data_IF_033706829486
#
_entry.id   IF_033706829486
#
_cell.length_a   1.000
_cell.length_b   1.000
_cell.length_c   1.000
_cell.angle_alpha   90.00
_cell.angle_beta   90.00
_cell.angle_gamma   90.00
#
_symmetry.space_group_name_H-M   'P 1'
#
loop_
_entity.id
_entity.type
_entity.pdbx_description
1 polymer ?
#
# COMPACT_ATOMS: atom_id res chain seq x y z
N UNK A 1 11.46 54.46 -46.82
CA UNK A 1 11.52 54.60 -45.39
C UNK A 1 10.80 53.00 -45.42
N UNK A 2 11.33 51.73 -45.18
CA UNK A 2 10.51 50.58 -44.37
C UNK A 2 11.56 50.18 -43.09
N UNK A 3 10.62 50.41 -41.87
CA UNK A 3 11.06 50.19 -41.12
C UNK A 3 10.82 48.59 -40.75
N UNK A 4 12.25 47.97 -40.60
CA UNK A 4 12.18 46.46 -39.87
C UNK A 4 11.76 46.44 -38.36
N UNK A 5 10.90 45.67 -38.30
CA UNK A 5 10.52 45.44 -36.73
C UNK A 5 11.24 44.17 -36.86
N UNK A 6 12.01 43.93 -35.64
CA UNK A 6 12.70 43.18 -35.07
C UNK A 6 11.79 42.52 -34.07
N UNK A 7 11.73 41.44 -34.06
CA UNK A 7 10.64 40.73 -33.03
C UNK A 7 11.89 40.21 -32.46
N UNK A 8 12.13 40.08 -31.43
CA UNK A 8 12.83 39.44 -30.29
C UNK A 8 12.35 38.52 -29.44
N UNK A 9 12.50 37.35 -30.33
CA UNK A 9 11.82 36.31 -29.92
C UNK A 9 12.91 35.97 -28.17
N UNK A 10 12.33 35.97 -26.82
CA UNK A 10 12.78 35.62 -25.57
C UNK A 10 12.51 34.32 -25.35
N UNK A 11 13.58 33.44 -25.89
CA UNK A 11 13.69 31.99 -25.58
C UNK A 11 13.80 32.11 -24.31
N UNK A 12 12.48 31.51 -22.87
CA UNK A 12 12.65 31.03 -21.59
C UNK A 12 13.01 29.98 -21.94
N UNK A 13 14.66 29.66 -21.81
CA UNK A 13 15.15 28.88 -21.05
C UNK A 13 15.04 27.55 -20.08
N UNK A 14 13.81 26.71 -20.11
CA UNK A 14 13.31 26.08 -18.67
C UNK A 14 14.49 25.11 -18.97
N UNK A 15 15.33 25.17 -17.83
CA UNK A 15 16.86 25.02 -16.94
C UNK A 15 16.22 23.12 -16.51
N UNK A 16 16.45 22.30 -17.25
CA UNK A 16 16.43 20.62 -16.52
C UNK A 16 17.20 20.99 -15.08
N UNK A 17 16.82 20.53 -13.97
CA UNK A 17 17.53 19.98 -13.63
C UNK A 17 18.57 19.20 -13.78
N UNK A 18 19.87 19.37 -12.84
CA UNK A 18 20.84 18.55 -13.39
C UNK A 18 20.48 17.50 -12.25
N UNK A 19 21.14 15.73 -12.33
CA UNK A 19 20.84 14.75 -11.15
C UNK A 19 21.55 14.96 -9.94
N UNK A 20 22.41 16.19 -10.02
CA UNK A 20 22.82 16.34 -8.80
C UNK A 20 22.16 17.70 -8.02
N UNK A 21 20.96 18.21 -8.56
CA UNK A 21 20.19 19.37 -8.20
C UNK A 21 19.15 18.13 -7.71
N UNK A 22 18.63 17.16 -8.10
CA UNK A 22 17.67 16.43 -7.83
C UNK A 22 18.16 15.59 -6.93
N UNK A 23 19.17 15.31 -6.50
CA UNK A 23 19.95 14.70 -5.61
C UNK A 23 20.04 15.41 -4.12
N UNK A 24 20.31 16.72 -4.14
CA UNK A 24 20.21 17.99 -3.26
C UNK A 24 19.00 17.87 -2.68
N UNK A 25 18.30 18.07 -3.07
CA UNK A 25 16.72 17.80 -3.28
C UNK A 25 16.06 16.96 -2.34
N UNK A 26 16.31 15.63 -3.21
CA UNK A 26 15.86 14.28 -2.36
C UNK A 26 16.42 14.57 -0.96
N UNK A 27 17.52 14.46 -0.69
CA UNK A 27 18.37 14.55 0.27
C UNK A 27 17.40 15.79 1.68
N UNK A 28 17.66 16.55 1.42
CA UNK A 28 16.76 17.78 2.15
C UNK A 28 15.08 17.51 2.27
N UNK A 29 14.42 16.87 0.77
CA UNK A 29 12.97 16.56 1.24
C UNK A 29 12.71 15.19 2.19
N UNK A 30 13.61 14.60 2.43
CA UNK A 30 13.26 13.20 2.53
C UNK A 30 14.76 12.91 4.05
N UNK A 31 14.95 14.04 4.58
CA UNK A 31 15.47 14.28 5.75
C UNK A 31 16.93 13.15 5.61
N UNK A 32 17.48 12.56 4.53
CA UNK A 32 18.75 11.93 4.47
C UNK A 32 19.58 12.39 5.20
N UNK A 33 20.23 11.80 5.70
CA UNK A 33 21.74 11.77 6.20
C UNK A 33 22.53 10.21 5.95
N UNK A 34 23.70 10.46 5.43
CA UNK A 34 24.55 9.19 5.06
C UNK A 34 26.19 9.52 5.85
N UNK A 35 26.28 8.02 6.49
CA UNK A 35 27.12 7.85 7.72
C UNK A 35 28.84 8.58 7.15
N UNK A 36 28.94 8.50 5.74
CA UNK A 36 30.21 9.17 5.09
C UNK A 36 30.02 9.49 3.37
N UNK A 37 31.18 10.25 2.63
CA UNK A 37 31.19 10.42 1.20
C UNK A 37 30.98 9.09 0.73
N UNK A 38 31.43 7.90 1.14
CA UNK A 38 31.23 6.62 0.38
C UNK A 38 29.85 6.27 0.24
N UNK A 39 29.22 6.16 1.32
CA UNK A 39 27.86 5.86 1.36
C UNK A 39 27.06 6.79 0.67
N UNK A 40 27.19 7.98 1.00
CA UNK A 40 26.29 9.37 -0.02
C UNK A 40 26.98 8.65 -1.62
N UNK A 41 28.21 8.76 -1.93
CA UNK A 41 28.39 8.46 -3.58
C UNK A 41 27.65 6.97 -3.73
N UNK A 42 27.90 6.05 -3.26
CA UNK A 42 26.90 4.58 -3.46
C UNK A 42 25.29 5.11 -3.67
N UNK A 43 24.48 5.99 -2.73
CA UNK A 43 22.61 6.42 -2.48
C UNK A 43 23.14 6.89 -3.62
N UNK A 44 24.09 7.89 -3.85
CA UNK A 44 23.44 8.95 -5.08
C UNK A 44 23.28 7.88 -6.72
N UNK A 45 24.53 7.05 -7.00
CA UNK A 45 24.40 6.43 -7.77
C UNK A 45 23.31 5.41 -7.93
N UNK A 46 23.04 5.06 -6.90
CA UNK A 46 21.32 4.25 -7.10
C UNK A 46 20.10 5.16 -7.35
N UNK A 47 19.96 6.11 -6.80
CA UNK A 47 19.67 7.39 -6.92
C UNK A 47 19.13 7.72 -8.39
N UNK A 48 20.18 8.31 -8.91
CA UNK A 48 20.51 8.45 -10.34
C UNK A 48 19.44 7.39 -11.24
N UNK A 49 20.21 6.30 -10.84
CA UNK A 49 19.75 5.15 -11.76
C UNK A 49 17.99 4.85 -11.40
N UNK A 50 17.67 5.00 -10.49
CA UNK A 50 16.32 5.20 -10.17
C UNK A 50 15.56 6.40 -10.58
N UNK A 51 16.08 7.69 -11.13
CA UNK A 51 15.37 8.83 -11.20
C UNK A 51 15.54 8.66 -13.05
N UNK A 52 16.73 8.08 -13.93
CA UNK A 52 16.18 7.67 -14.90
C UNK A 52 15.20 6.38 -15.37
N UNK A 53 14.88 5.54 -14.49
CA UNK A 53 13.88 5.09 -14.77
C UNK A 53 12.61 5.43 -14.38
N UNK A 54 12.43 6.69 -13.65
CA UNK A 54 11.41 7.06 -13.39
C UNK A 54 10.46 7.82 -14.58
N UNK A 55 11.81 8.84 -15.66
CA UNK A 55 11.49 9.40 -16.69
C UNK A 55 11.38 8.85 -17.44
N UNK A 56 11.74 7.78 -17.92
CA UNK A 56 11.67 6.50 -19.09
C UNK A 56 10.16 6.16 -18.46
N UNK A 57 9.71 6.01 -17.55
CA UNK A 57 8.21 5.35 -17.15
C UNK A 57 7.20 6.82 -17.86
N UNK A 58 7.65 7.99 -17.26
CA UNK A 58 6.91 9.23 -17.63
C UNK A 58 6.78 9.54 -18.61
N UNK A 59 7.74 9.58 -19.76
CA UNK A 59 8.16 9.08 -21.31
C UNK A 59 6.69 8.80 -21.62
N UNK A 60 6.24 7.58 -20.85
CA UNK A 60 6.02 6.23 -21.93
C UNK A 60 3.95 6.67 -20.95
N UNK A 61 4.04 7.51 -20.15
CA UNK A 61 2.71 8.02 -19.65
C UNK A 61 2.22 9.00 -20.50
N UNK A 62 3.27 10.28 -20.56
CA UNK A 62 2.95 11.40 -21.44
C UNK A 62 3.00 10.91 -23.28
N UNK A 63 2.97 9.67 -23.41
CA UNK A 63 2.66 9.14 -24.75
C UNK A 63 1.50 8.16 -24.64
N UNK A 64 0.78 8.36 -23.64
CA UNK A 64 -0.25 7.60 -23.45
C UNK A 64 0.01 5.72 -23.17
N UNK A 65 0.95 5.54 -23.17
CA UNK A 65 1.03 4.07 -23.48
C UNK A 65 0.62 3.55 -22.33
N UNK A 66 0.93 4.26 -21.01
CA UNK A 66 0.28 3.27 -19.73
C UNK A 66 -0.19 4.40 -18.53
N UNK A 67 -1.07 4.33 -17.75
CA UNK A 67 -2.35 5.10 -17.05
C UNK A 67 -1.40 5.99 -15.55
N UNK A 68 -0.54 5.56 -15.67
CA UNK A 68 0.09 5.83 -14.23
C UNK A 68 1.26 6.47 -14.61
N UNK A 69 2.08 7.47 -13.43
CA UNK A 69 3.19 8.18 -13.57
C UNK A 69 3.55 8.18 -12.13
N UNK A 70 5.19 8.19 -12.36
CA UNK A 70 6.07 7.77 -11.03
C UNK A 70 6.21 9.33 -10.77
N UNK A 71 7.27 9.24 -9.34
CA UNK A 71 8.03 10.26 -8.90
C UNK A 71 9.00 9.96 -8.08
N UNK A 72 10.21 10.88 -7.88
CA UNK A 72 11.08 10.79 -6.61
C UNK A 72 10.13 10.86 -5.21
N UNK A 73 10.47 9.45 -4.33
CA UNK A 73 9.90 9.40 -3.29
C UNK A 73 10.93 8.93 -2.08
N UNK A 74 10.91 8.95 -1.05
CA UNK A 74 11.72 8.34 0.19
C UNK A 74 12.17 7.39 -0.16
N UNK A 75 12.02 6.21 -1.40
CA UNK A 75 12.52 4.86 -1.37
C UNK A 75 13.80 5.22 -2.70
N UNK A 76 13.53 5.96 -3.26
CA UNK A 76 14.65 6.71 -4.62
C UNK A 76 16.56 6.32 -4.20
N UNK A 77 16.65 6.26 -3.02
CA UNK A 77 17.88 5.84 -2.75
C UNK A 77 18.55 4.26 -2.55
N UNK A 78 17.48 3.38 -2.85
CA UNK A 78 17.30 1.87 -2.43
C UNK A 78 17.68 1.11 -3.64
N UNK A 79 17.87 0.27 -3.48
CA UNK A 79 18.18 -0.85 -4.34
C UNK A 79 16.89 -1.59 -4.12
N UNK A 80 16.71 -2.44 -5.67
CA UNK A 80 15.35 -3.02 -5.64
C UNK A 80 15.71 -4.46 -4.23
N UNK A 81 16.51 -5.01 -3.91
CA UNK A 81 16.57 -5.64 -2.67
C UNK A 81 16.43 -5.43 -1.37
N UNK A 82 16.97 -4.19 -1.22
CA UNK A 82 16.53 -3.04 0.05
C UNK A 82 15.08 -2.71 0.24
N UNK A 83 14.60 -2.36 -1.25
CA UNK A 83 12.89 -2.73 -1.34
C UNK A 83 12.12 -3.19 -0.68
N UNK A 84 12.30 -4.34 -1.33
CA UNK A 84 11.64 -5.82 -1.02
C UNK A 84 12.20 -6.29 0.43
N UNK A 85 13.20 -5.58 0.86
CA UNK A 85 13.24 -5.72 2.67
C UNK A 85 11.61 -5.54 3.25
N UNK A 86 11.10 -4.43 2.78
CA UNK A 86 10.50 -3.61 3.13
C UNK A 86 8.62 -4.43 2.98
N UNK A 87 9.03 -4.93 2.25
CA UNK A 87 7.87 -6.08 1.91
C UNK A 87 7.78 -7.09 2.78
N UNK A 88 6.55 -7.52 3.31
CA UNK A 88 6.37 -7.87 4.55
C UNK A 88 5.09 -9.28 4.34
N UNK A 89 4.43 -9.37 3.02
CA UNK A 89 3.34 -10.14 3.29
C UNK A 89 4.29 -11.40 2.44
N UNK A 90 4.19 -12.94 3.23
CA UNK A 90 4.01 -14.25 2.82
C UNK A 90 3.24 -15.11 2.16
N UNK A 91 3.35 -15.21 0.59
CA UNK A 91 2.32 -16.13 0.18
C UNK A 91 2.36 -17.93 0.81
N UNK A 92 1.21 -17.88 1.41
CA UNK A 92 1.37 -19.63 1.95
C UNK A 92 1.48 -20.51 1.10
N UNK A 93 2.13 -21.24 1.38
CA UNK A 93 2.14 -22.87 1.00
C UNK A 93 0.58 -23.50 1.26
N UNK A 94 -0.44 -23.10 1.05
CA UNK A 94 -1.57 -23.67 1.84
C UNK A 94 -1.81 -25.03 1.25
N UNK A 95 -1.77 -25.56 2.78
CA UNK A 95 -1.88 -27.29 2.21
C UNK A 95 -3.10 -28.08 2.75
N UNK A 96 -3.76 -26.97 3.02
CA UNK A 96 -5.40 -27.38 3.53
C UNK A 96 -6.38 -26.48 2.60
N UNK A 97 -7.43 -27.17 2.10
CA UNK A 97 -8.45 -26.29 1.54
C UNK A 97 -9.26 -25.42 2.49
N UNK A 98 -8.79 -23.90 2.43
CA UNK A 98 -9.56 -23.03 2.85
C UNK A 98 -11.01 -22.94 2.14
N UNK A 99 -12.20 -22.85 2.99
CA UNK A 99 -13.38 -22.77 2.32
C UNK A 99 -13.45 -21.11 1.74
N UNK A 100 -13.67 -21.01 0.66
CA UNK A 100 -13.73 -19.48 -0.01
C UNK A 100 -15.32 -18.89 0.18
N UNK A 101 -14.97 -17.81 0.30
CA UNK A 101 -16.69 -16.85 0.62
C UNK A 101 -16.77 -16.75 -0.19
N UNK A 102 -17.90 -16.32 -0.81
CA UNK A 102 -18.87 -15.77 -2.01
C UNK A 102 -20.10 -15.00 -1.65
N UNK A 103 -20.12 -13.73 -1.41
CA UNK A 103 -20.96 -13.00 -1.93
C UNK A 103 -21.91 -13.09 -3.34
N UNK A 104 -22.82 -12.95 -3.56
CA UNK A 104 -23.59 -12.45 -4.86
C UNK A 104 -24.80 -12.53 -4.87
N UNK A 105 -24.96 -11.69 -6.17
CA UNK A 105 -26.34 -10.85 -6.29
C UNK A 105 -26.84 -9.38 -5.68
N UNK A 106 -25.48 -9.29 -5.35
CA UNK A 106 -25.69 -8.16 -4.22
C UNK A 106 -26.46 -6.61 -5.22
N UNK A 107 -27.05 -5.39 -4.71
CA UNK A 107 -27.26 -4.34 -5.45
C UNK A 107 -26.23 -3.61 -4.87
N UNK A 108 -25.29 -3.08 -5.57
CA UNK A 108 -23.90 -2.27 -5.09
C UNK A 108 -23.69 -1.09 -6.26
N UNK A 109 -23.32 0.08 -5.44
CA UNK A 109 -22.99 1.27 -6.80
C UNK A 109 -21.90 1.13 -7.65
N UNK A 110 -22.04 2.22 -8.29
CA UNK A 110 -20.98 1.73 -9.56
C UNK A 110 -19.74 2.25 -8.82
N UNK A 111 -19.50 3.48 -7.86
CA UNK A 111 -18.74 4.09 -7.27
C UNK A 111 -18.55 3.79 -5.57
N UNK A 112 -17.62 3.34 -4.95
CA UNK A 112 -17.64 4.07 -3.58
C UNK A 112 -16.29 3.83 -2.91
N UNK A 113 -16.42 5.23 -2.19
CA UNK A 113 -14.97 5.90 -1.21
C UNK A 113 -15.12 5.72 0.13
N UNK A 114 -14.75 4.38 1.00
CA UNK A 114 -14.77 4.60 2.60
C UNK A 114 -14.30 5.61 2.90
N UNK A 115 -13.44 6.24 2.62
CA UNK A 115 -12.94 7.43 3.00
C UNK A 115 -13.51 8.52 3.19
N UNK A 116 -14.65 8.77 1.98
CA UNK A 116 -15.83 9.76 2.51
C UNK A 116 -16.56 9.08 3.13
N UNK A 117 -16.71 7.98 3.53
CA UNK A 117 -17.88 7.59 4.92
C UNK A 117 -17.42 7.59 6.08
N UNK A 118 -15.52 7.83 6.33
CA UNK A 118 -14.96 7.84 7.65
C UNK A 118 -15.01 6.44 7.66
N UNK A 119 -14.72 5.49 7.18
CA UNK A 119 -14.62 4.12 7.48
C UNK A 119 -12.55 4.02 7.28
N UNK A 120 -11.97 5.22 6.92
CA UNK A 120 -10.82 4.78 6.56
C UNK A 120 -9.95 5.70 7.29
N UNK A 121 -9.09 5.22 8.60
CA UNK A 121 -8.46 5.74 9.45
C UNK A 121 -6.94 6.80 8.93
N UNK A 122 -6.33 7.36 10.22
CA UNK A 122 -5.00 7.90 9.26
C UNK A 122 -4.44 6.99 8.68
N UNK A 123 -3.59 8.08 8.01
CA UNK A 123 -2.40 7.52 7.33
C UNK A 123 -0.86 6.85 8.30
N UNK A 124 -0.66 5.70 7.75
CA UNK A 124 0.17 4.51 8.19
C UNK A 124 1.37 4.34 7.70
N UNK A 125 2.45 4.07 8.29
CA UNK A 125 3.69 3.79 8.08
C UNK A 125 4.52 2.84 8.93
N UNK A 126 4.93 1.73 7.75
CA UNK A 126 5.26 0.65 8.10
C UNK A 126 7.12 0.80 8.28
N UNK A 127 7.71 1.74 8.18
CA UNK A 127 9.05 2.55 8.36
C UNK A 127 10.10 1.66 7.41
N UNK A 128 10.75 0.57 7.98
CA UNK A 128 11.73 -0.07 7.87
C UNK A 128 11.46 -2.05 8.28
N UNK A 129 10.31 -1.97 8.80
CA UNK A 129 9.47 -3.36 9.00
C UNK A 129 8.67 -3.75 7.72
N UNK A 130 9.16 -5.54 7.50
CA UNK A 130 7.56 -5.98 6.78
C UNK A 130 6.56 -6.36 7.44
N UNK A 131 5.90 -5.62 7.57
CA UNK A 131 4.57 -5.53 8.91
C UNK A 131 3.25 -5.10 7.59
N UNK A 132 3.72 -5.07 6.48
CA UNK A 132 2.27 -4.40 5.91
C UNK A 132 1.32 -5.49 5.95
N UNK A 133 1.19 -6.68 6.44
CA UNK A 133 0.08 -7.39 6.93
C UNK A 133 -0.22 -7.31 8.21
N UNK A 134 0.04 -6.53 9.40
CA UNK A 134 -0.44 -5.77 10.24
C UNK A 134 -1.12 -4.94 9.89
N UNK A 135 -0.50 -3.89 9.01
CA UNK A 135 -1.33 -2.70 8.55
C UNK A 135 -2.82 -2.89 7.70
N UNK A 136 -2.40 -3.97 6.93
CA UNK A 136 -3.66 -4.30 6.37
C UNK A 136 -4.95 -5.23 6.85
N UNK A 137 -4.26 -5.86 7.95
CA UNK A 137 -5.33 -6.46 8.85
C UNK A 137 -6.23 -5.42 9.85
N UNK A 138 -4.99 -4.40 10.43
CA UNK A 138 -5.59 -3.44 11.40
C UNK A 138 -6.69 -2.61 10.42
N UNK A 139 -6.16 -2.11 9.17
CA UNK A 139 -6.86 -1.38 8.47
C UNK A 139 -8.61 -1.64 7.99
N UNK A 140 -8.42 -3.12 7.85
CA UNK A 140 -9.84 -4.05 7.83
C UNK A 140 -10.68 -3.71 9.18
N UNK A 141 -10.42 -4.12 10.00
CA UNK A 141 -10.61 -3.82 11.50
C UNK A 141 -11.17 -2.81 12.05
N UNK A 142 -10.55 -1.74 11.21
CA UNK A 142 -10.31 -0.14 12.21
C UNK A 142 -12.05 -0.06 10.90
N UNK A 143 -11.93 -0.17 10.06
CA UNK A 143 -12.82 -0.31 8.55
C UNK A 143 -14.17 -0.76 10.32
N UNK A 144 -14.11 -2.00 10.29
CA UNK A 144 -15.18 -2.40 10.12
C UNK A 144 -15.75 -2.07 11.97
N UNK A 145 -14.82 -1.79 13.06
CA UNK A 145 -15.30 -1.04 14.12
C UNK A 145 -15.80 -0.10 13.85
N UNK A 146 -15.62 0.84 12.60
CA UNK A 146 -16.36 1.93 12.67
C UNK A 146 -17.81 1.65 11.94
N UNK A 147 -17.99 1.10 10.97
CA UNK A 147 -19.23 0.72 10.28
C UNK A 147 -20.12 -0.14 11.43
N UNK A 148 -19.16 -1.16 12.40
CA UNK A 148 -20.78 -1.52 12.81
C UNK A 148 -20.75 -1.43 14.42
N UNK A 149 -19.69 -0.36 15.26
CA UNK A 149 -19.53 -0.21 16.46
C UNK A 149 -20.04 1.23 16.86
N UNK A 150 -19.90 2.12 15.20
CA UNK A 150 -19.49 3.62 15.03
C UNK A 150 -18.18 4.20 16.48
N UNK A 151 -16.93 3.25 16.37
CA UNK A 151 -15.75 3.51 16.48
C UNK A 151 -14.93 3.90 15.54
N UNK A 152 -14.34 4.90 15.97
CA UNK A 152 -12.78 5.59 15.38
C UNK A 152 -11.53 5.17 16.39
N UNK A 153 -11.91 4.01 16.64
CA UNK A 153 -10.00 3.99 16.84
C UNK A 153 -9.00 3.55 16.34
N UNK A 154 -7.80 3.90 16.64
CA UNK A 154 -6.89 3.47 15.64
C UNK A 154 -6.37 2.67 16.54
N UNK A 155 -6.11 1.22 16.16
CA UNK A 155 -5.66 -0.11 16.61
C UNK A 155 -4.18 0.05 16.14
N UNK A 156 -3.55 -1.01 17.04
CA UNK A 156 -2.01 -1.65 17.03
C UNK A 156 -1.45 -2.34 15.99
N UNK A 157 -0.93 -2.32 14.81
CA UNK A 157 -0.51 -3.22 14.50
C UNK A 157 0.88 -3.79 14.94
N UNK A 158 1.20 -2.88 16.15
CA UNK A 158 2.56 -3.68 16.44
C UNK A 158 2.35 -4.45 17.58
N UNK A 159 0.85 -5.13 18.11
CA UNK A 159 1.13 -5.67 18.82
C UNK A 159 0.52 -7.02 17.92
N UNK A 160 -0.05 -6.96 16.97
CA UNK A 160 0.09 -8.37 15.65
C UNK A 160 1.48 -8.78 15.60
N UNK A 161 2.93 -7.43 15.28
CA UNK A 161 3.86 -7.60 15.43
C UNK A 161 4.45 -8.82 15.77
N UNK A 162 4.24 -8.01 17.57
CA UNK A 162 5.03 -8.81 18.83
C UNK A 162 4.34 -9.83 19.12
N UNK A 163 3.18 -10.30 19.52
CA UNK A 163 2.00 -11.30 19.91
C UNK A 163 1.31 -12.74 19.15
N UNK A 164 1.30 -11.95 17.92
CA UNK A 164 0.75 -13.43 16.59
C UNK A 164 1.23 -14.61 16.55
N UNK A 165 2.59 -14.85 16.99
CA UNK A 165 3.38 -15.51 16.81
C UNK A 165 2.83 -16.99 17.24
N UNK A 166 1.69 -17.30 17.95
CA UNK A 166 1.17 -18.38 18.40
C UNK A 166 0.07 -19.07 17.31
N UNK A 167 -0.21 -18.43 16.56
CA UNK A 167 -1.20 -18.13 15.37
C UNK A 167 -0.34 -18.71 13.81
N UNK A 168 0.85 -17.90 13.80
CA UNK A 168 2.01 -18.01 13.06
C UNK A 168 2.75 -16.91 13.54
N UNK A 169 4.01 -17.69 12.85
CA UNK A 169 5.39 -16.68 13.59
C UNK A 169 5.47 -16.04 12.85
N UNK A 170 5.34 -14.58 13.05
CA UNK A 170 5.26 -13.46 12.07
C UNK A 170 6.20 -12.29 12.35
N UNK A 171 6.82 -11.39 12.39
CA UNK A 171 7.63 -10.33 12.49
C UNK A 171 7.64 -9.43 11.09
N UNK A 172 9.06 -8.67 10.97
CA UNK A 172 9.17 -7.70 10.41
C UNK A 172 10.26 -8.00 9.05
N UNK A 173 10.84 -9.13 9.75
CA UNK A 173 12.05 -10.16 8.88
C UNK A 173 11.55 -10.88 7.47
N UNK A 174 10.48 -12.06 8.38
CA UNK A 174 10.02 -13.23 7.94
C UNK A 174 8.57 -12.67 7.73
N UNK A 175 7.96 -11.76 7.94
CA UNK A 175 6.58 -11.45 7.04
C UNK A 175 5.58 -11.96 7.73
N UNK A 176 4.49 -11.89 7.32
CA UNK A 176 3.25 -12.45 8.13
C UNK A 176 2.20 -12.62 7.14
N UNK A 177 0.58 -12.65 7.49
CA UNK A 177 -0.31 -12.45 6.54
C UNK A 177 -1.66 -12.33 8.11
N UNK A 178 -2.65 -11.74 7.25
CA UNK A 178 -4.04 -11.27 7.19
C UNK A 178 -4.79 -11.96 8.33
N UNK A 179 -4.76 -13.37 7.72
CA UNK A 179 -5.80 -14.08 8.17
C UNK A 179 -5.13 -14.24 9.99
N UNK A 180 -4.20 -14.83 9.63
CA UNK A 180 -3.53 -15.17 11.41
C UNK A 180 -3.39 -13.88 11.63
N UNK A 181 -3.32 -12.72 11.61
CA UNK A 181 -3.56 -11.39 12.14
C UNK A 181 -5.28 -11.36 12.78
N UNK A 182 -6.48 -11.57 11.85
CA UNK A 182 -7.54 -12.08 12.13
C UNK A 182 -8.04 -13.14 13.47
N UNK A 183 -7.22 -14.08 13.10
CA UNK A 183 -7.46 -15.02 13.89
C UNK A 183 -7.24 -14.91 15.31
N UNK A 184 -5.50 -14.17 15.46
CA UNK A 184 -4.85 -13.47 16.98
C UNK A 184 -6.30 -12.67 17.03
N UNK A 185 -6.85 -11.87 16.34
CA UNK A 185 -7.94 -10.65 17.04
C UNK A 185 -8.84 -11.52 17.74
N UNK A 186 -9.78 -12.58 17.00
CA UNK A 186 -10.62 -13.23 17.37
C UNK A 186 -10.71 -13.80 18.61
N UNK A 187 -9.37 -14.49 19.03
CA UNK A 187 -9.21 -15.09 20.43
C UNK A 187 -8.45 -13.92 21.27
N UNK A 188 -8.00 -12.63 21.15
CA UNK A 188 -7.02 -12.10 21.90
C UNK A 188 -7.69 -10.73 22.42
N UNK A 189 -8.19 -10.30 21.17
CA UNK A 189 -8.79 -8.80 20.82
C UNK A 189 -7.52 -8.27 20.46
N UNK A 190 -7.53 -6.83 20.25
CA UNK A 190 -6.15 -5.79 19.78
C UNK A 190 -6.65 -4.37 20.08
N UNK A 191 -5.23 -4.21 20.69
CA UNK A 191 -5.43 -3.01 21.74
C UNK A 191 -5.13 -1.79 20.87
N UNK A 192 -5.58 0.39 21.41
CA UNK A 192 -5.25 0.64 20.36
C UNK A 192 -3.83 1.28 19.85
N UNK A 193 -3.60 1.84 19.51
CA UNK A 193 -2.28 2.49 19.06
C UNK A 193 -2.07 3.42 19.80
N UNK A 194 -2.51 3.92 20.83
CA UNK A 194 -2.05 5.01 21.78
C UNK A 194 -1.35 4.18 22.85
N UNK A 195 -1.82 3.23 23.02
CA UNK A 195 -1.91 1.87 24.48
C UNK A 195 -0.82 1.30 23.91
N UNK A 196 -0.37 0.62 22.66
CA UNK A 196 0.44 -0.27 22.09
C UNK A 196 1.14 0.14 21.07
N UNK A 197 1.84 1.78 21.03
CA UNK A 197 2.74 2.32 19.99
C UNK A 197 3.53 1.54 18.89
N UNK A 198 3.42 1.47 17.74
CA UNK A 198 4.33 1.24 16.58
C UNK A 198 6.08 1.46 17.00
N UNK A 199 6.30 0.44 16.81
CA UNK A 199 8.17 0.86 17.21
C UNK A 199 8.73 0.14 16.00
N UNK A 200 8.29 -0.48 14.70
CA UNK A 200 8.92 -0.65 13.60
C UNK A 200 9.90 -1.56 13.91
N UNK A 201 10.00 -2.68 15.02
CA UNK A 201 10.98 -3.66 14.95
C UNK A 201 10.32 -5.11 15.69
N UNK A 202 10.24 -6.17 16.01
CA UNK A 202 9.89 -6.92 17.02
C UNK A 202 10.34 -6.72 18.20
N UNK A 203 9.25 -6.99 19.61
CA UNK A 203 9.42 -6.87 20.98
C UNK A 203 8.98 -7.46 21.49
N UNK A 204 9.47 -8.00 22.70
CA UNK A 204 8.58 -8.80 23.45
C UNK A 204 6.83 -8.47 23.28
N UNK A 205 6.27 -9.46 23.75
CA UNK A 205 4.23 -9.02 23.69
C UNK A 205 4.08 -8.34 24.77
N UNK A 206 3.39 -7.35 25.00
CA UNK A 206 2.63 -6.24 25.76
C UNK A 206 1.49 -6.51 26.06
N UNK A 207 0.95 -7.16 26.18
CA UNK A 207 -0.40 -7.45 26.09
C UNK A 207 -1.06 -6.68 27.35
N UNK A 208 -2.27 -5.42 27.15
CA UNK A 208 -2.70 -5.11 27.51
C UNK A 208 -4.26 -5.48 27.77
N UNK A 209 -5.05 -4.45 28.26
CA UNK A 209 -6.06 -4.75 28.48
C UNK A 209 -6.87 -3.48 29.76
N UNK A 210 -7.97 -3.37 29.00
CA UNK A 210 -8.88 -3.66 28.08
C UNK A 210 -8.49 -3.32 26.74
N UNK A 211 -9.02 -4.81 25.89
CA UNK A 211 -8.64 -4.56 24.46
C UNK A 211 -10.09 -3.45 24.02
N UNK A 212 -9.72 -2.86 22.40
CA UNK A 212 -10.22 -2.01 21.63
C UNK A 212 -11.55 -2.81 20.98
N UNK A 213 -10.85 -3.89 20.45
CA UNK A 213 -12.15 -4.72 19.57
C UNK A 213 -11.67 -6.69 19.53
N UNK A 214 -12.82 -7.20 19.67
CA UNK A 214 -12.82 -8.21 19.36
C UNK A 214 -13.53 -8.66 18.04
N UNK A 215 -13.23 -9.93 17.26
CA UNK A 215 -13.98 -10.18 16.02
C UNK A 215 -14.57 -11.57 16.18
N UNK A 216 -16.03 -12.26 15.61
CA UNK A 216 -16.42 -12.97 15.45
C UNK A 216 -16.32 -14.65 14.58
N UNK A 217 -15.47 -13.36 13.66
CA UNK A 217 -14.73 -14.21 12.47
C UNK A 217 -14.35 -13.30 11.53
N UNK A 218 -13.44 -14.16 10.42
CA UNK A 218 -12.66 -13.39 9.32
C UNK A 218 -13.14 -14.50 8.24
N UNK A 219 -13.64 -13.85 6.68
CA UNK A 219 -13.91 -14.61 5.47
C UNK A 219 -12.40 -14.33 4.66
N UNK A 220 -12.52 -15.17 3.94
CA UNK A 220 -11.32 -15.30 2.77
C UNK A 220 -12.09 -15.64 1.39
N UNK A 221 -12.00 -14.59 0.69
CA UNK A 221 -13.25 -14.28 -0.27
C UNK A 221 -12.56 -15.26 -1.49
N UNK A 222 -13.72 -15.28 -2.37
CA UNK A 222 -13.55 -16.27 -3.49
C UNK A 222 -12.59 -15.43 -4.45
N UNK A 223 -11.84 -16.00 -4.90
CA UNK A 223 -10.94 -15.48 -6.35
C UNK A 223 -11.93 -14.84 -7.35
N UNK A 224 -12.60 -13.66 -7.31
CA UNK A 224 -13.06 -13.46 -8.55
C UNK A 224 -13.52 -11.79 -7.51
N UNK A 225 -13.32 -10.72 -8.59
CA UNK A 225 -13.33 -9.54 -8.39
C UNK A 225 -14.47 -8.67 -8.17
N UNK A 226 -15.44 -9.56 -9.06
CA UNK A 226 -17.09 -8.73 -8.56
C UNK A 226 -17.53 -9.43 -7.29
N UNK A 227 -16.75 -10.24 -7.02
CA UNK A 227 -17.37 -10.86 -5.35
C UNK A 227 -16.38 -9.90 -4.60
N UNK A 228 -15.16 -9.39 -4.65
CA UNK A 228 -14.70 -8.42 -4.09
C UNK A 228 -15.23 -7.75 -3.81
N UNK A 229 -15.78 -6.75 -5.25
CA UNK A 229 -16.26 -5.57 -5.20
C UNK A 229 -17.78 -5.51 -4.38
N UNK A 230 -18.69 -6.23 -4.39
CA UNK A 230 -19.39 -6.85 -3.38
C UNK A 230 -19.03 -6.50 -1.87
N UNK A 231 -18.53 -7.34 -1.68
CA UNK A 231 -17.75 -7.27 -0.52
C UNK A 231 -16.91 -6.01 0.26
N UNK A 232 -16.37 -5.29 -0.72
CA UNK A 232 -16.45 -3.57 -0.34
C UNK A 232 -17.17 -3.19 -0.15
N UNK A 233 -18.37 -3.16 -1.29
CA UNK A 233 -19.60 -1.65 -1.39
C UNK A 233 -20.14 -2.70 0.03
N UNK A 234 -20.43 -3.41 0.62
CA UNK A 234 -21.39 -4.21 1.72
C UNK A 234 -21.10 -3.92 2.78
N UNK A 235 -19.70 -4.85 3.10
CA UNK A 235 -19.29 -5.43 4.40
C UNK A 235 -18.32 -3.86 4.97
N UNK A 236 -17.73 -2.97 3.93
CA UNK A 236 -16.35 -2.06 4.19
C UNK A 236 -15.03 -2.36 3.86
N UNK A 237 -13.94 -1.72 3.98
CA UNK A 237 -12.76 -1.68 3.74
C UNK A 237 -12.33 -2.98 3.77
N UNK A 238 -11.53 -4.23 2.95
CA UNK A 238 -11.10 -5.10 3.00
C UNK A 238 -9.90 -5.47 2.56
N UNK A 239 -8.70 -6.26 3.55
CA UNK A 239 -7.31 -6.35 3.19
C UNK A 239 -7.31 -7.65 1.94
N UNK A 240 -6.01 -7.07 1.75
CA UNK A 240 -5.64 -7.77 0.13
C UNK A 240 -4.14 -7.64 0.31
N UNK A 241 -3.63 -8.47 -0.74
CA UNK A 241 -2.29 -8.84 -0.94
C UNK A 241 -2.07 -8.67 -2.52
N UNK A 242 -0.67 -8.11 -2.95
CA UNK A 242 -0.91 -8.17 -4.34
C UNK A 242 0.90 -8.09 -4.48
N UNK A 243 1.49 -8.05 -5.65
CA UNK A 243 2.94 -7.72 -6.47
C UNK A 243 3.25 -6.56 -6.40
N UNK A 244 3.59 -5.97 -5.24
CA UNK A 244 4.06 -4.55 -5.81
C UNK A 244 4.95 -3.80 -6.30
N UNK A 245 5.60 -4.57 -7.36
CA UNK A 245 6.70 -4.11 -7.99
C UNK A 245 6.36 -3.06 -8.72
N UNK A 246 5.01 -2.65 -9.55
CA UNK A 246 5.04 -1.32 -10.13
C UNK A 246 4.91 -0.43 -9.10
N UNK A 247 4.79 -0.34 -7.92
CA UNK A 247 4.30 0.41 -6.64
C UNK A 247 5.11 1.41 -6.22
N UNK A 248 6.60 0.96 -5.81
CA UNK A 248 7.82 1.32 -5.80
C UNK A 248 8.28 2.81 -5.68
N UNK A 249 7.54 3.33 -6.98
CA UNK A 249 8.04 4.72 -7.11
C UNK A 249 6.27 5.61 -7.81
N UNK A 250 5.41 4.60 -7.56
CA UNK A 250 3.65 5.27 -7.52
C UNK A 250 3.43 6.78 -7.11
N UNK A 251 2.90 7.62 -8.14
CA UNK A 251 2.65 8.90 -7.69
C UNK A 251 1.44 9.20 -8.30
N UNK A 252 0.45 8.78 -9.07
CA UNK A 252 -0.50 8.76 -9.51
C UNK A 252 -1.01 8.29 -10.71
N UNK A 253 -2.56 8.13 -10.83
CA UNK A 253 -2.81 7.60 -12.23
C UNK A 253 -3.30 6.16 -11.77
N UNK A 254 -3.81 5.47 -12.31
CA UNK A 254 -4.42 3.76 -12.34
C UNK A 254 -3.09 2.75 -12.89
N UNK A 255 -2.82 2.18 -11.97
CA UNK A 255 -1.37 1.19 -12.23
C UNK A 255 -1.80 0.08 -13.17
N UNK A 256 -1.63 -0.17 -14.32
CA UNK A 256 -1.67 -1.27 -15.26
C UNK A 256 -0.15 -1.69 -15.63
N UNK A 257 0.77 -1.20 -14.75
CA UNK A 257 2.17 -2.11 -15.28
C UNK A 257 2.47 -3.59 -14.79
N UNK A 258 3.61 -3.82 -16.05
CA UNK A 258 4.17 -5.30 -15.93
C UNK A 258 4.60 -5.65 -14.12
N UNK A 259 3.67 -6.42 -13.99
CA UNK A 259 3.87 -7.42 -12.78
C UNK A 259 3.35 -8.55 -12.46
N UNK A 260 4.49 -9.91 -11.64
CA UNK A 260 3.89 -11.29 -11.81
C UNK A 260 2.49 -11.23 -10.99
N UNK A 261 1.68 -12.10 -11.73
CA UNK A 261 0.05 -12.32 -11.23
C UNK A 261 0.21 -13.73 -10.37
N UNK A 262 1.65 -14.22 -10.90
CA UNK A 262 1.62 -15.61 -9.39
C UNK A 262 1.68 -15.70 -8.18
N UNK A 263 0.64 -16.07 -7.43
CA UNK A 263 0.37 -16.33 -6.45
C UNK A 263 1.91 -16.10 -5.02
N UNK A 264 2.91 -17.08 -5.91
CA UNK A 264 3.97 -16.87 -5.49
C UNK A 264 5.21 -15.76 -5.24
N UNK A 265 4.30 -14.59 -6.07
CA UNK A 265 5.37 -13.43 -6.38
C UNK A 265 4.22 -11.88 -5.63
N UNK A 266 3.23 -12.83 -4.95
CA UNK A 266 2.83 -11.63 -4.03
C UNK A 266 3.58 -11.35 -2.50
N UNK A 267 3.84 -10.73 -2.31
CA UNK A 267 4.90 -9.62 -1.62
C UNK A 267 4.30 -8.20 -0.48
N UNK A 268 3.19 -7.67 -1.10
CA UNK A 268 2.51 -6.98 -0.17
C UNK A 268 1.01 -6.63 -0.15
N UNK A 269 1.00 -6.65 1.44
CA UNK A 269 -0.64 -6.32 1.99
C UNK A 269 -1.07 -5.03 1.88
N UNK A 270 -2.24 -4.57 1.84
CA UNK A 270 -2.72 -3.24 1.47
C UNK A 270 -4.11 -4.06 1.95
N UNK A 271 -5.01 -2.61 1.60
CA UNK A 271 -6.48 -2.50 2.12
C UNK A 271 -7.49 -1.89 0.95
N UNK A 272 -8.20 -2.55 0.41
CA UNK A 272 -9.20 -1.95 -0.79
C UNK A 272 -9.92 -1.16 -0.01
N UNK A 273 -9.72 0.22 -0.08
CA UNK A 273 -10.98 1.08 0.35
C UNK A 273 -12.18 1.67 -0.44
N UNK A 274 -11.85 1.17 -1.63
CA UNK A 274 -13.07 1.76 -2.40
C UNK A 274 -12.79 1.15 -3.80
N UNK A 275 -13.67 2.00 -4.78
CA UNK A 275 -13.31 1.22 -6.26
C UNK A 275 -14.63 2.07 -6.85
N UNK A 276 -13.88 2.80 -8.29
CA UNK A 276 -14.47 3.70 -9.25
C UNK A 276 -14.30 3.13 -10.47
N UNK A 277 -14.20 4.20 -11.63
CA UNK A 277 -14.04 4.42 -12.88
C UNK A 277 -13.95 5.49 -13.51
N UNK A 278 -12.78 5.45 -14.11
CA UNK A 278 -12.17 6.97 -14.95
C UNK A 278 -11.70 6.95 -16.10
N UNK A 279 -12.18 7.47 -17.19
CA UNK A 279 -12.16 7.55 -18.93
C UNK A 279 -11.94 5.94 -19.51
N UNK A 280 -13.24 5.02 -19.14
CA UNK A 280 -13.26 4.00 -19.03
C UNK A 280 -12.36 2.72 -18.89
N UNK A 281 -11.51 2.67 -17.41
CA UNK A 281 -10.74 2.36 -16.76
C UNK A 281 -11.21 2.19 -15.49
N UNK A 282 -11.56 0.59 -15.13
CA UNK A 282 -11.97 0.19 -13.96
C UNK A 282 -11.23 0.47 -12.75
N UNK A 283 -10.82 0.64 -12.07
CA UNK A 283 -10.05 0.93 -10.41
C UNK A 283 -10.63 0.51 -9.35
N UNK A 284 -9.81 -0.26 -8.22
CA UNK A 284 -9.73 -0.03 -7.02
C UNK A 284 -8.84 0.79 -6.26
N UNK A 285 -9.69 1.78 -5.48
CA UNK A 285 -8.95 2.68 -4.57
C UNK A 285 -8.12 1.54 -3.41
N UNK A 286 -7.04 1.99 -3.31
CA UNK A 286 -5.97 1.16 -2.22
C UNK A 286 -5.14 1.63 -1.27
N UNK A 287 -5.33 1.48 0.45
CA UNK A 287 -4.26 2.38 1.21
C UNK A 287 -3.48 1.42 1.29
N UNK A 288 -2.11 2.20 1.30
CA UNK A 288 -0.86 1.66 1.67
C UNK A 288 -0.56 1.69 3.13
N UNK A 289 0.99 1.52 3.23
CA UNK A 289 1.22 1.63 4.70
C UNK A 289 2.65 2.76 4.73
N UNK A 290 3.09 3.14 3.38
CA UNK A 290 4.50 4.06 3.37
C UNK A 290 4.39 5.18 3.51
N UNK A 291 3.39 5.34 4.37
CA UNK A 291 3.20 7.25 4.52
C UNK A 291 2.58 8.24 3.68
N UNK A 292 2.26 9.32 3.94
CA UNK A 292 1.78 10.47 2.88
C UNK A 292 2.29 11.15 1.49
N UNK A 293 3.55 10.64 1.92
CA UNK A 293 4.42 11.09 0.74
C UNK A 293 4.11 9.85 -0.18
N UNK A 294 4.17 8.90 0.17
CA UNK A 294 4.07 7.67 -1.18
C UNK A 294 2.77 7.99 -2.19
N UNK A 295 2.56 8.01 -3.17
CA UNK A 295 1.31 7.59 -4.40
C UNK A 295 0.21 9.17 -4.28
N UNK A 296 -0.66 8.59 -3.97
CA UNK A 296 -2.12 9.66 -3.93
C UNK A 296 -2.10 10.29 -2.66
N UNK A 297 -1.33 10.49 -1.77
CA UNK A 297 -1.17 10.64 -0.61
C UNK A 297 -2.14 9.43 0.91
N UNK A 298 -0.83 8.88 0.30
CA UNK A 298 -0.86 7.42 1.10
C UNK A 298 -1.73 6.28 -0.23
N UNK A 299 -2.62 6.56 -0.91
CA UNK A 299 -3.49 5.83 -1.69
C UNK A 299 -2.54 5.74 -2.86
N UNK A 300 -3.61 4.49 -3.85
CA UNK A 300 -2.92 4.42 -5.37
C UNK A 300 -4.25 3.84 -5.35
N UNK A 301 -4.07 4.08 -7.15
CA UNK A 301 -5.01 3.34 -7.44
C UNK A 301 -4.70 1.97 -8.63
N UNK A 302 -5.36 1.06 -8.58
CA UNK A 302 -4.97 0.08 -9.34
C UNK A 302 -6.10 -0.84 -10.62
N UNK A 303 -5.81 -1.09 -12.01
CA UNK A 303 -6.72 -1.83 -12.81
C UNK A 303 -7.24 -2.83 -12.22
N UNK A 304 -8.91 -2.68 -12.18
CA UNK A 304 -9.32 -3.55 -11.64
C UNK A 304 -10.51 -4.37 -13.13
N UNK A 305 -10.57 -5.59 -12.43
CA UNK A 305 -10.73 -6.93 -14.04
C UNK A 305 -10.30 -7.46 -14.44
N UNK A 306 -9.19 -7.27 -14.29
CA UNK A 306 -7.90 -7.94 -14.51
C UNK A 306 -6.84 -8.81 -13.89
N UNK A 307 -7.29 -8.96 -12.21
CA UNK A 307 -6.81 -9.61 -11.91
C UNK A 307 -5.05 -8.75 -11.79
N UNK A 308 -4.87 -7.60 -11.58
CA UNK A 308 -3.63 -6.76 -11.88
C UNK A 308 -2.60 -6.91 -10.49
N UNK A 309 -1.32 -8.04 -10.91
CA UNK A 309 -0.80 -7.98 -9.87
C UNK A 309 -0.72 -9.23 -8.88
N UNK A 310 -1.82 -10.26 -8.78
CA UNK A 310 -2.20 -11.33 -8.68
C UNK A 310 -2.91 -10.90 -7.04
N UNK A 311 -3.83 -9.93 -7.32
CA UNK A 311 -4.87 -9.08 -6.14
C UNK A 311 -5.71 -10.05 -5.74
N UNK A 312 -6.72 -10.82 -6.63
CA UNK A 312 -7.66 -11.75 -6.05
C UNK A 312 -6.96 -12.90 -4.84
N UNK A 313 -5.72 -13.02 -4.96
CA UNK A 313 -5.37 -14.26 -4.02
C UNK A 313 -6.12 -14.48 -2.46
N UNK A 314 -5.62 -13.42 -2.39
CA UNK A 314 -5.61 -12.81 -0.60
C UNK A 314 -5.91 -11.70 -0.46
N UNK A 315 -7.65 -11.93 -0.78
CA UNK A 315 -8.35 -11.21 0.08
C UNK A 315 -9.67 -11.49 0.75
N UNK A 316 -9.58 -10.63 2.25
CA UNK A 316 -10.43 -11.29 3.08
C UNK A 316 -11.10 -9.87 4.52
N UNK A 317 -11.74 -10.23 4.88
CA UNK A 317 -12.72 -9.45 5.45
C UNK A 317 -12.76 -10.35 7.27
N UNK A 318 -12.70 -8.97 7.99
CA UNK A 318 -12.44 -9.34 9.35
C UNK A 318 -14.58 -9.11 9.79
N UNK A 319 -15.20 -10.24 10.70
CA UNK A 319 -16.68 -9.97 10.93
C UNK A 319 -16.29 -9.30 12.56
N UNK A 320 -17.28 -8.62 12.64
CA UNK A 320 -16.98 -7.42 14.30
C UNK A 320 -18.86 -7.56 14.54
#
# INVERSE_FOLDING_TARGET
>A
MKLAIIFAATILAVNALSAKDHWENFKVTHNKNYINHVEENYRFEIFHNNLKAIEEHNKKYEAGEVLYFKAVNQFADLTKAEFSALLGYKPKNRTSEVELYKYNGLDIPESIDWREKGAVLAVRHQIACGSCWAHSAVGALEGQNFIVNGKSDLLSPQELVDCSDAFKKSDCVIGGDMLAAFEYVKHEGIDKEDQYPYDDYKSSCRVKSPKAIYIDGYKLLARDENIIKEAVATVGPVSMALNSSPLRFYAGGIVDGDCDPDPEAIDHGVLIVGYGSENGEDYWIVKNSWGSSFGENEFFRIKRGVNQCGLIYEVSDPIV
#
